data_IF_683837858335
#
_entry.id   IF_683837858335
#
_cell.length_a   1.000
_cell.length_b   1.000
_cell.length_c   1.000
_cell.angle_alpha   90.00
_cell.angle_beta   90.00
_cell.angle_gamma   90.00
#
_symmetry.space_group_name_H-M   'P 1'
#
loop_
_entity.id
_entity.type
_entity.pdbx_description
1 polymer ?
#
# COMPACT_ATOMS: atom_id res chain seq x y z
N UNK A 1 12.60 14.71 6.10
CA UNK A 1 12.22 13.95 4.74
C UNK A 1 13.20 13.23 3.83
N UNK A 2 12.82 11.50 3.72
CA UNK A 2 13.81 10.64 3.62
C UNK A 2 14.51 10.96 2.26
N UNK A 3 14.08 12.34 1.22
CA UNK A 3 14.61 12.32 -0.19
C UNK A 3 16.27 12.49 -0.64
N UNK A 4 16.95 12.35 0.45
CA UNK A 4 18.41 12.80 0.38
C UNK A 4 19.66 11.73 0.00
N UNK A 5 18.48 10.73 0.48
CA UNK A 5 19.31 9.14 -0.84
C UNK A 5 18.80 8.52 -1.94
N UNK A 6 19.14 7.68 -2.85
CA UNK A 6 18.68 7.14 -3.76
C UNK A 6 17.31 5.97 -3.53
N UNK A 7 18.15 5.52 -2.12
CA UNK A 7 17.38 4.80 -1.67
C UNK A 7 16.17 5.32 -0.88
N UNK A 8 15.81 6.56 -0.47
CA UNK A 8 14.79 7.05 0.51
C UNK A 8 14.25 7.63 -0.15
N UNK A 9 14.48 8.08 -1.49
CA UNK A 9 13.62 8.69 -2.71
C UNK A 9 12.99 7.76 -3.02
N UNK A 10 13.73 6.37 -3.55
CA UNK A 10 12.64 4.99 -3.86
C UNK A 10 11.86 4.62 -2.94
N UNK A 11 11.92 4.85 -1.41
CA UNK A 11 10.81 4.54 -0.46
C UNK A 11 9.64 5.03 -0.88
N UNK A 12 10.19 6.46 -0.62
CA UNK A 12 8.79 7.89 -1.15
C UNK A 12 8.41 7.52 -2.49
N UNK A 13 9.02 6.89 -3.13
CA UNK A 13 7.88 7.16 -4.36
C UNK A 13 7.22 5.72 -4.31
N UNK A 14 7.49 4.70 -4.14
CA UNK A 14 7.16 3.29 -3.76
C UNK A 14 5.80 3.73 -2.78
N UNK A 15 6.06 4.52 -1.35
CA UNK A 15 4.63 4.60 -1.42
C UNK A 15 3.70 5.45 -1.39
N UNK A 16 4.34 6.41 -2.46
CA UNK A 16 3.40 7.28 -3.41
C UNK A 16 2.36 6.50 -4.37
N UNK A 17 3.04 5.64 -4.73
CA UNK A 17 2.48 4.84 -5.93
C UNK A 17 1.30 4.09 -4.99
N UNK A 18 1.71 3.37 -3.91
CA UNK A 18 0.79 2.57 -3.19
C UNK A 18 -0.56 3.36 -2.81
N UNK A 19 -0.28 4.83 -2.04
CA UNK A 19 -1.11 5.50 -2.05
C UNK A 19 -2.73 5.90 -3.13
N UNK A 20 -1.81 6.19 -4.03
CA UNK A 20 -2.23 6.80 -5.55
C UNK A 20 -3.23 4.90 -6.09
N UNK A 21 -2.84 4.25 -5.99
CA UNK A 21 -3.13 2.37 -6.11
C UNK A 21 -4.19 2.62 -5.46
N UNK A 22 -4.12 2.71 -3.90
CA UNK A 22 -5.31 2.78 -2.83
C UNK A 22 -6.58 3.87 -3.87
N UNK A 23 -6.71 4.54 -3.85
CA UNK A 23 -7.32 5.57 -3.67
C UNK A 23 -8.15 4.95 -5.32
N UNK A 24 -7.77 4.79 -6.02
CA UNK A 24 -7.57 4.11 -7.61
C UNK A 24 -8.82 3.02 -7.45
N UNK A 25 -8.68 2.29 -6.40
CA UNK A 25 -9.59 1.08 -6.06
C UNK A 25 -10.75 1.53 -4.98
N UNK A 26 -10.87 2.67 -4.73
CA UNK A 26 -11.77 3.63 -3.79
C UNK A 26 -11.15 3.40 -2.33
N UNK A 27 -9.78 2.24 -1.80
CA UNK A 27 -9.99 2.34 -0.57
C UNK A 27 -9.24 3.25 0.63
N UNK A 28 -9.37 3.51 1.75
CA UNK A 28 -9.09 4.71 2.33
C UNK A 28 -7.21 4.33 2.46
N UNK A 29 -6.38 4.90 1.90
CA UNK A 29 -4.93 4.92 1.89
C UNK A 29 -4.01 4.56 3.01
N UNK A 30 -4.52 5.34 4.38
CA UNK A 30 -3.97 4.94 5.52
C UNK A 30 -4.16 3.21 6.17
N UNK A 31 -5.51 2.70 5.81
CA UNK A 31 -5.92 1.61 6.29
C UNK A 31 -5.19 0.68 5.16
N UNK A 32 -5.41 1.06 3.79
CA UNK A 32 -4.23 -0.17 2.78
C UNK A 32 -3.04 -0.35 3.25
N UNK A 33 -2.44 1.33 3.25
CA UNK A 33 -1.05 1.06 3.88
C UNK A 33 -0.42 0.48 4.95
N UNK A 34 -1.42 0.32 5.87
CA UNK A 34 -1.28 -0.33 7.61
C UNK A 34 -1.46 -1.84 7.04
N UNK A 35 -2.35 -1.93 6.38
CA UNK A 35 -2.88 -4.07 6.08
C UNK A 35 -1.51 -4.58 5.82
N UNK A 36 -1.42 -3.50 4.45
CA UNK A 36 0.48 -4.10 3.43
C UNK A 36 1.49 -4.63 4.47
N UNK A 37 1.53 -3.49 5.64
CA UNK A 37 2.95 -3.52 6.19
C UNK A 37 2.59 -4.40 7.10
N UNK A 38 1.49 -4.45 7.47
CA UNK A 38 1.13 -5.57 8.71
C UNK A 38 1.81 -7.36 8.01
N UNK A 39 0.97 -7.19 6.75
CA UNK A 39 1.18 -8.63 6.14
C UNK A 39 2.41 -9.28 5.58
N UNK A 40 3.02 -8.29 4.34
CA UNK A 40 4.10 -8.08 3.29
C UNK A 40 5.24 -8.86 4.50
N UNK A 41 5.57 -8.94 5.35
CA UNK A 41 6.57 -9.87 6.17
C UNK A 41 6.29 -11.73 6.28
N UNK A 42 5.04 -11.56 5.84
CA UNK A 42 4.46 -13.09 6.17
C UNK A 42 3.95 -13.32 4.68
N UNK A 43 4.18 -13.07 3.51
CA UNK A 43 3.59 -13.03 2.13
C UNK A 43 5.15 -13.15 1.57
N UNK A 44 5.28 -14.96 1.82
CA UNK A 44 6.31 -15.49 1.36
C UNK A 44 5.96 -16.45 0.20
N UNK A 45 4.72 -16.10 -0.71
CA UNK A 45 4.48 -16.61 -1.75
C UNK A 45 3.53 -16.03 -2.45
N UNK A 46 3.14 -16.22 -3.59
CA UNK A 46 2.82 -15.29 -4.92
C UNK A 46 1.24 -15.06 -4.48
N UNK A 47 1.08 -16.07 -4.27
CA UNK A 47 -0.77 -15.83 -3.25
C UNK A 47 -1.22 -15.23 -2.16
N UNK A 48 -0.40 -15.19 -1.55
CA UNK A 48 0.08 -14.55 -0.23
C UNK A 48 -0.09 -13.15 -0.26
N UNK A 49 1.16 -12.75 -1.54
CA UNK A 49 1.35 -11.07 -2.41
C UNK A 49 0.28 -10.76 -3.10
N UNK A 50 -0.53 -11.86 -3.88
CA UNK A 50 -1.52 -10.96 -4.41
C UNK A 50 -2.91 -10.81 -3.55
N UNK A 51 -3.03 -11.27 -2.32
CA UNK A 51 -4.23 -11.35 -1.69
C UNK A 51 -4.03 -10.24 -0.75
N UNK A 52 -2.54 -9.40 -1.42
CA UNK A 52 -2.12 -7.90 -0.47
C UNK A 52 -2.82 -7.19 -1.61
N UNK A 53 -3.04 -7.42 -2.82
CA UNK A 53 -3.43 -6.50 -3.75
C UNK A 53 -4.76 -5.60 -3.40
N UNK A 54 -4.84 -3.99 -3.78
CA UNK A 54 -5.86 -3.44 -2.92
C UNK A 54 -7.34 -3.90 -3.93
N UNK A 55 -7.38 -4.48 -5.11
CA UNK A 55 -8.89 -5.22 -5.55
C UNK A 55 -8.49 -6.75 -4.92
N UNK A 56 -8.16 -6.92 -3.74
CA UNK A 56 -8.36 -8.36 -3.04
C UNK A 56 -8.71 -8.39 -1.70
N UNK A 57 -8.55 -7.13 -1.08
CA UNK A 57 -8.70 -6.69 0.65
C UNK A 57 -10.21 -6.11 0.37
N UNK A 58 -10.52 -6.80 1.48
CA UNK A 58 -11.67 -6.15 2.13
C UNK A 58 -11.65 -5.05 3.23
N UNK A 59 -11.11 -3.70 2.81
CA UNK A 59 -10.67 -2.73 3.68
C UNK A 59 -11.89 -1.50 3.41
N UNK A 60 -12.09 -0.61 4.55
CA UNK A 60 -12.95 0.70 4.65
C UNK A 60 -12.38 1.27 3.21
N UNK A 61 -13.82 1.85 2.66
CA UNK A 61 -13.38 2.46 1.63
C UNK A 61 -13.23 4.10 1.78
N UNK A 62 -12.89 5.12 0.88
CA UNK A 62 -11.94 5.89 1.37
C UNK A 62 -13.39 6.94 1.46
N UNK A 63 -13.37 7.78 2.69
CA UNK A 63 -14.60 8.44 2.82
C UNK A 63 -14.26 9.65 2.27
N UNK A 64 -15.32 10.18 1.45
CA UNK A 64 -15.34 11.50 0.84
C UNK A 64 -15.10 12.82 1.35
N UNK A 65 -14.47 13.30 1.37
CA UNK A 65 -14.02 14.48 2.42
C UNK A 65 -14.83 15.56 1.82
#
# INVERSE_FOLDING_TARGET
>A
MFADTPQGARASATCYSLIETAKANGLEPSAYIHHVLEHIAKADTVEKLEALLPWNVQLPAAKAA
#
